data_IF_325350874651
#
_entry.id   IF_325350874651
#
_cell.length_a   1.000
_cell.length_b   1.000
_cell.length_c   1.000
_cell.angle_alpha   90.00
_cell.angle_beta   90.00
_cell.angle_gamma   90.00
#
_symmetry.space_group_name_H-M   'P 1'
#
loop_
_entity.id
_entity.type
_entity.pdbx_description
1 polymer ?
#
# COMPACT_ATOMS: atom_id res chain seq x y z
N UNK A 1 -0.09 16.66 -9.06
CA UNK A 1 -0.97 15.62 -7.64
C UNK A 1 0.13 14.76 -7.23
N UNK A 2 -0.28 14.24 -5.93
CA UNK A 2 0.19 13.52 -5.14
C UNK A 2 -0.20 12.44 -5.09
N UNK A 3 0.06 10.78 -5.82
CA UNK A 3 -0.85 9.57 -6.39
C UNK A 3 0.04 8.42 -5.43
N UNK A 4 -1.01 7.85 -4.14
CA UNK A 4 -0.66 6.56 -3.45
C UNK A 4 -1.54 5.43 -3.77
N UNK A 5 -0.84 4.74 -4.55
CA UNK A 5 -1.03 2.64 -4.47
C UNK A 5 -1.25 2.24 -2.98
N UNK A 6 -2.18 1.67 -3.12
CA UNK A 6 -2.02 0.96 -2.02
C UNK A 6 -3.23 -0.55 -2.27
N UNK A 7 -2.46 -1.77 -1.84
CA UNK A 7 -3.35 -2.96 -2.05
C UNK A 7 -2.44 -4.15 -1.99
N UNK A 8 -2.74 -4.85 -2.65
CA UNK A 8 -2.11 -6.45 -2.72
C UNK A 8 -1.39 -6.33 -3.93
N UNK A 9 -0.14 -5.22 -3.29
CA UNK A 9 1.09 -5.16 -4.33
C UNK A 9 2.29 -5.86 -3.56
N UNK A 10 2.75 -6.87 -4.15
CA UNK A 10 4.22 -7.69 -3.83
C UNK A 10 5.00 -6.98 -4.23
N UNK A 11 6.20 -7.67 -4.51
CA UNK A 11 7.54 -7.07 -5.44
C UNK A 11 7.02 -6.23 -6.97
N UNK A 12 7.84 -5.77 -7.59
CA UNK A 12 7.26 -4.78 -8.47
C UNK A 12 7.16 -5.86 -9.88
N UNK A 13 7.89 -7.10 -9.60
CA UNK A 13 7.66 -7.93 -10.76
C UNK A 13 7.16 -8.91 -10.79
N UNK A 14 6.04 -8.81 -9.81
CA UNK A 14 5.16 -10.01 -9.49
C UNK A 14 4.10 -9.44 -10.24
N UNK A 15 3.09 -10.55 -10.96
CA UNK A 15 2.03 -9.99 -12.13
C UNK A 15 1.07 -8.93 -11.65
N UNK A 16 -0.09 -9.18 -10.41
CA UNK A 16 -0.86 -8.18 -9.59
C UNK A 16 0.41 -6.99 -9.77
N UNK A 17 1.44 -6.70 -9.36
CA UNK A 17 2.47 -5.89 -9.46
C UNK A 17 3.25 -5.15 -10.54
N UNK A 18 2.53 -5.94 -11.16
CA UNK A 18 3.10 -5.15 -13.17
C UNK A 18 2.35 -4.63 -13.39
N UNK A 19 0.79 -4.49 -13.08
CA UNK A 19 -0.74 -3.60 -13.47
C UNK A 19 -0.51 -2.57 -12.75
N UNK A 20 -0.09 -2.53 -11.63
CA UNK A 20 0.33 -1.39 -10.65
C UNK A 20 1.71 -0.52 -10.89
N UNK A 21 2.18 -1.23 -11.74
CA UNK A 21 3.97 -0.47 -12.06
C UNK A 21 3.61 -0.19 -13.35
N UNK A 22 3.01 -0.33 -14.41
CA UNK A 22 2.40 0.00 -15.81
C UNK A 22 1.58 1.64 -15.36
N UNK A 23 1.26 1.23 -14.59
CA UNK A 23 -0.25 2.44 -14.21
C UNK A 23 0.84 3.74 -13.42
N UNK A 24 1.41 3.57 -12.40
CA UNK A 24 1.99 4.26 -11.94
C UNK A 24 3.64 4.64 -12.58
N UNK A 25 4.23 4.24 -13.73
CA UNK A 25 5.02 4.73 -14.68
C UNK A 25 4.23 6.04 -16.02
N UNK A 26 3.16 5.66 -15.98
CA UNK A 26 2.00 6.00 -16.56
C UNK A 26 1.70 7.76 -16.46
N UNK A 27 1.63 7.40 -15.12
CA UNK A 27 1.04 8.52 -13.92
C UNK A 27 1.54 9.42 -13.86
N UNK A 28 3.31 8.82 -13.75
CA UNK A 28 4.75 9.65 -13.13
C UNK A 28 4.62 10.21 -14.60
N UNK A 29 4.37 9.34 -15.76
CA UNK A 29 4.60 10.45 -16.70
C UNK A 29 3.97 11.86 -17.67
N UNK A 30 2.65 11.84 -16.57
CA UNK A 30 1.73 12.73 -16.55
C UNK A 30 2.58 13.73 -15.86
N UNK A 31 3.21 13.84 -15.11
CA UNK A 31 3.90 14.63 -14.40
C UNK A 31 3.17 14.84 -12.75
N UNK A 32 2.91 13.34 -12.79
CA UNK A 32 2.58 13.21 -10.91
C UNK A 32 3.65 12.39 -9.87
N UNK A 33 3.97 12.95 -8.78
CA UNK A 33 4.50 12.18 -7.86
C UNK A 33 3.33 11.05 -7.11
N UNK A 34 4.76 9.61 -7.79
CA UNK A 34 3.49 8.37 -7.41
C UNK A 34 4.31 7.94 -6.59
N UNK A 35 4.09 7.28 -5.52
CA UNK A 35 4.18 5.97 -4.54
C UNK A 35 3.29 5.00 -4.32
N UNK A 36 4.15 4.05 -3.96
CA UNK A 36 3.18 2.61 -3.83
C UNK A 36 3.48 2.06 -2.31
N UNK A 37 2.69 1.54 -1.86
CA UNK A 37 2.85 0.85 -0.67
C UNK A 37 2.85 -0.72 -0.54
N UNK A 38 3.40 -1.25 -0.58
CA UNK A 38 3.76 -2.73 -0.75
C UNK A 38 3.70 -3.68 0.45
N UNK A 39 3.19 -4.48 0.75
CA UNK A 39 3.51 -5.66 1.43
C UNK A 39 5.02 -5.91 1.50
N UNK A 40 5.52 -6.83 2.74
CA UNK A 40 6.74 -6.89 3.19
C UNK A 40 8.01 -7.95 1.93
N UNK A 41 8.94 -6.85 1.31
CA UNK A 41 9.69 -7.55 0.23
C UNK A 41 10.67 -8.60 0.94
N UNK A 42 10.48 -9.66 0.39
CA UNK A 42 11.30 -11.03 0.77
C UNK A 42 12.87 -10.87 1.08
N UNK A 43 13.31 -10.05 0.73
CA UNK A 43 14.79 -9.36 1.10
C UNK A 43 14.65 -8.67 2.45
N UNK A 44 13.73 -7.75 2.41
CA UNK A 44 13.73 -6.75 3.99
C UNK A 44 13.95 -5.77 3.79
N UNK A 45 13.93 -5.26 2.46
CA UNK A 45 13.90 -4.01 1.89
C UNK A 45 12.66 -3.18 2.47
N UNK A 46 12.90 -2.14 2.85
CA UNK A 46 12.10 -0.98 3.18
C UNK A 46 11.58 -0.27 2.18
N UNK A 47 12.38 0.18 1.26
CA UNK A 47 12.41 1.62 -0.18
C UNK A 47 12.59 0.74 -1.45
N UNK A 48 12.47 1.08 -2.03
CA UNK A 48 13.19 1.01 -3.58
C UNK A 48 12.64 1.69 -4.65
N UNK A 49 13.19 2.40 -5.81
CA UNK A 49 12.56 3.20 -6.48
C UNK A 49 13.02 2.27 -7.91
N UNK A 50 11.98 2.43 -8.56
CA UNK A 50 11.83 1.26 -9.94
C UNK A 50 11.06 2.59 -10.95
N UNK A 51 11.65 2.90 -12.10
CA UNK A 51 11.07 3.53 -12.43
C UNK A 51 10.98 4.70 -12.37
N UNK A 52 11.39 5.50 -11.60
CA UNK A 52 11.23 6.98 -10.87
C UNK A 52 9.94 7.19 -9.86
N UNK A 53 9.18 5.14 -9.67
CA UNK A 53 8.39 5.19 -8.76
C UNK A 53 8.84 4.95 -7.39
N UNK A 54 8.82 5.46 -6.31
CA UNK A 54 8.73 5.05 -4.78
C UNK A 54 8.48 3.99 -4.59
N UNK A 55 8.44 2.82 -4.05
CA UNK A 55 7.70 1.94 -3.59
C UNK A 55 8.35 1.67 -2.24
N UNK A 56 7.22 1.59 -0.64
CA UNK A 56 7.38 1.57 0.29
C UNK A 56 7.06 0.22 0.41
N UNK A 57 7.33 -0.37 1.25
CA UNK A 57 7.36 -1.79 2.03
C UNK A 57 7.14 -2.38 3.37
N UNK A 58 5.60 -2.38 3.80
CA UNK A 58 5.14 -2.46 5.25
C UNK A 58 6.20 -3.18 6.26
N UNK A 59 6.01 -3.37 7.24
CA UNK A 59 6.73 -3.82 8.78
C UNK A 59 6.42 -5.63 8.44
N UNK A 60 7.26 -6.11 8.54
CA UNK A 60 6.48 -7.48 8.80
C UNK A 60 5.89 -7.88 9.92
N UNK A 61 4.53 -8.76 9.81
CA UNK A 61 3.55 -9.13 10.85
C UNK A 61 4.53 -9.66 11.81
N UNK A 62 3.63 -9.40 13.15
CA UNK A 62 4.35 -10.02 14.50
C UNK A 62 4.26 -11.91 14.00
N UNK A 63 5.83 -11.99 15.21
CA UNK A 63 5.92 -13.77 15.15
C UNK A 63 6.86 -13.86 14.35
N UNK A 64 6.82 -14.91 13.67
CA UNK A 64 7.59 -15.87 13.26
C UNK A 64 6.76 -17.36 12.66
N UNK A 65 6.89 -17.69 11.75
CA UNK A 65 6.18 -18.82 10.79
C UNK A 65 4.81 -19.16 11.12
N UNK A 66 4.39 -19.99 11.59
CA UNK A 66 3.06 -19.87 11.80
C UNK A 66 1.76 -19.03 12.49
N UNK A 67 2.83 -18.47 13.33
CA UNK A 67 2.48 -17.17 14.23
C UNK A 67 2.33 -16.26 13.33
N UNK A 68 3.12 -15.76 12.72
CA UNK A 68 3.00 -14.57 11.45
C UNK A 68 1.97 -14.98 10.40
N UNK A 69 1.95 -16.32 10.17
CA UNK A 69 0.75 -16.64 9.11
C UNK A 69 -0.34 -16.43 9.62
N UNK A 70 -0.93 -16.66 10.89
CA UNK A 70 -1.93 -16.58 11.90
C UNK A 70 -2.13 -14.90 12.35
N UNK A 71 -1.25 -14.36 12.03
CA UNK A 71 -1.69 -12.86 12.42
C UNK A 71 -2.06 -11.90 11.09
N UNK A 72 -1.28 -12.67 9.88
CA UNK A 72 -1.65 -12.32 8.35
C UNK A 72 -3.33 -12.94 8.04
N UNK A 73 -3.14 -13.79 8.32
CA UNK A 73 -4.61 -14.79 8.10
C UNK A 73 -5.83 -13.37 8.87
N UNK A 74 -5.27 -13.33 9.95
CA UNK A 74 -6.45 -12.69 10.90
C UNK A 74 -6.78 -10.78 10.31
N UNK A 75 -5.47 -10.99 9.85
CA UNK A 75 -5.30 -9.27 9.06
C UNK A 75 -6.17 -9.38 7.84
N UNK A 76 -6.59 -10.50 7.19
CA UNK A 76 -6.93 -10.96 5.64
C UNK A 76 -8.51 -10.22 6.06
N UNK A 77 -9.17 -10.50 7.40
CA UNK A 77 -10.66 -9.78 7.71
C UNK A 77 -10.62 -8.29 8.44
N UNK A 78 -9.62 -8.29 9.24
CA UNK A 78 -9.68 -7.12 10.19
C UNK A 78 -9.01 -6.20 9.30
N UNK A 79 -8.16 -6.44 8.83
CA UNK A 79 -7.14 -5.14 7.90
C UNK A 79 -6.48 -4.43 9.01
N UNK A 80 -6.37 -4.23 10.74
CA UNK A 80 -5.63 -3.84 11.34
C UNK A 80 -4.67 -3.22 11.61
N UNK A 81 -3.83 -4.49 11.29
CA UNK A 81 -2.13 -3.98 11.19
C UNK A 81 -1.77 -3.47 9.73
N UNK A 82 -2.80 -3.77 8.82
CA UNK A 82 -2.54 -3.44 7.34
C UNK A 82 -2.63 -1.30 7.42
N UNK A 83 -3.71 -1.35 8.07
CA UNK A 83 -4.46 -0.09 8.38
C UNK A 83 -3.45 0.84 9.36
N UNK A 84 -3.07 0.00 10.03
CA UNK A 84 -1.83 0.77 10.92
C UNK A 84 -0.73 1.60 10.13
N UNK A 85 0.09 0.26 9.72
CA UNK A 85 1.10 0.61 8.55
C UNK A 85 0.82 1.88 7.41
N UNK A 86 -0.48 1.56 6.65
CA UNK A 86 -0.77 2.45 5.73
C UNK A 86 -0.84 4.39 6.74
N UNK A 87 -1.33 4.14 8.07
CA UNK A 87 -1.30 5.59 8.92
C UNK A 87 0.42 5.69 9.18
N UNK A 88 1.13 4.99 9.44
CA UNK A 88 1.91 5.47 9.47
C UNK A 88 2.88 5.76 8.50
N UNK A 89 2.38 5.67 6.84
CA UNK A 89 2.93 5.69 5.31
C UNK A 89 2.39 6.69 5.20
N UNK A 90 1.18 7.35 5.66
CA UNK A 90 0.40 8.80 5.97
C UNK A 90 1.08 10.16 6.66
N UNK A 91 2.03 9.25 7.55
CA UNK A 91 2.55 11.13 8.18
C UNK A 91 3.63 11.04 7.69
N UNK A 92 4.21 10.58 6.87
CA UNK A 92 5.27 11.06 5.80
C UNK A 92 5.15 11.38 4.41
N UNK A 93 3.76 11.00 4.25
CA UNK A 93 3.78 11.34 2.71
C UNK A 93 1.84 12.02 2.96
N UNK A 94 1.61 13.34 2.35
CA UNK A 94 0.56 13.38 2.13
C UNK A 94 -0.25 12.96 0.80
N UNK A 95 -0.96 12.34 -0.08
CA UNK A 95 -1.39 12.32 -0.57
C UNK A 95 -2.78 13.35 -1.25
N UNK A 96 -2.60 13.45 -2.58
CA UNK A 96 -3.61 14.27 -3.35
C UNK A 96 -5.03 12.77 -3.35
N UNK A 97 -5.05 11.73 -3.86
CA UNK A 97 -5.89 10.55 -4.23
C UNK A 97 -4.75 9.12 -3.51
N UNK A 98 -5.82 8.56 -3.36
CA UNK A 98 -5.07 6.97 -2.92
C UNK A 98 -5.87 5.98 -3.47
N UNK A 99 -5.34 5.08 -4.41
CA UNK A 99 -6.24 4.40 -5.15
C UNK A 99 -5.39 2.91 -4.38
N UNK A 100 -7.03 2.07 -4.25
CA UNK A 100 -6.88 1.37 -3.05
C UNK A 100 -6.80 -0.36 -4.34
N UNK A 101 -6.22 -1.11 -4.58
CA UNK A 101 -5.31 -2.12 -5.70
C UNK A 101 -6.05 -3.12 -4.57
N UNK A 102 -6.95 -3.93 -5.23
CA UNK A 102 -7.33 -5.41 -4.57
C UNK A 102 -7.14 -5.52 -3.31
N UNK A 103 -7.82 -4.51 -2.58
CA UNK A 103 -7.88 -4.54 -1.07
C UNK A 103 -8.48 -5.98 0.16
N UNK A 104 -7.73 -6.47 0.42
CA UNK A 104 -8.10 -8.08 1.14
C UNK A 104 -9.49 -8.02 2.07
N UNK A 105 -9.27 -6.49 2.33
CA UNK A 105 -10.22 -6.62 3.89
C UNK A 105 -11.07 -5.94 3.60
N UNK A 106 -12.44 -5.69 3.65
CA UNK A 106 -13.79 -5.14 3.82
C UNK A 106 -13.56 -3.65 4.79
N UNK A 107 -12.86 -4.75 5.86
CA UNK A 107 -13.09 -3.64 6.79
C UNK A 107 -12.03 -2.38 6.59
N UNK A 108 -10.78 -2.83 6.28
CA UNK A 108 -9.54 -1.91 5.79
C UNK A 108 -10.33 -0.67 5.03
N UNK A 109 -10.92 -1.36 4.12
CA UNK A 109 -11.48 -0.08 3.10
C UNK A 109 -12.93 0.78 4.04
N UNK A 110 -13.95 0.54 4.72
CA UNK A 110 -14.43 1.21 5.55
C UNK A 110 -13.22 2.02 6.25
N UNK A 111 -12.41 1.61 7.07
CA UNK A 111 -11.37 2.79 7.68
C UNK A 111 -11.12 3.31 7.00
N UNK A 112 -10.25 2.97 5.78
CA UNK A 112 -9.76 4.19 4.46
C UNK A 112 -11.19 5.16 4.25
N UNK A 113 -12.50 5.06 3.51
CA UNK A 113 -13.41 5.48 3.52
C UNK A 113 -14.05 6.79 4.41
N UNK A 114 -13.35 6.37 5.76
CA UNK A 114 -13.74 7.21 7.04
C UNK A 114 -12.43 8.46 7.67
N UNK A 115 -11.50 7.80 6.82
CA UNK A 115 -10.34 8.86 7.02
C UNK A 115 -10.25 9.42 5.83
N UNK A 116 -10.72 9.07 4.91
CA UNK A 116 -10.57 10.25 3.53
C UNK A 116 -11.42 11.14 3.26
N UNK A 117 -12.57 10.98 4.28
CA UNK A 117 -13.38 12.22 4.63
C UNK A 117 -12.73 12.96 5.63
N UNK A 118 -12.26 12.50 6.47
CA UNK A 118 -11.57 13.46 7.48
C UNK A 118 -10.49 13.98 7.23
N UNK A 119 -9.52 13.17 6.84
CA UNK A 119 -8.23 14.20 5.81
C UNK A 119 -8.19 14.62 4.63
N UNK A 120 -9.41 14.79 4.22
CA UNK A 120 -9.48 15.32 2.77
C UNK A 120 -9.33 14.45 1.24
N UNK A 121 -8.15 13.81 1.58
CA UNK A 121 -7.74 12.73 0.32
C UNK A 121 -8.87 11.88 -0.69
N UNK A 122 -8.98 12.02 -2.02
CA UNK A 122 -9.59 11.17 -2.55
C UNK A 122 -9.19 10.16 -3.02
N UNK A 123 -10.06 8.96 -2.12
CA UNK A 123 -10.23 7.92 -2.70
C UNK A 123 -11.22 7.02 -3.76
N UNK A 124 -10.13 6.31 -4.31
CA UNK A 124 -10.47 5.23 -5.75
C UNK A 124 -10.87 3.99 -5.47
#
# INVERSE_FOLDING_TARGET
MIILYIGNVGYPDTAPSIHVRNRAIFMKSCGHEVHVLCELASDGKRMEEVDEVAYQYMDPYPGRGKVRGAFWNLDQVFGKFYFKQTLKFLDKIKPDIIILYEPNSILYVLKMLNLSKKEGFKLV
#
